data_IF_549099705861
#
_entry.id   IF_549099705861
#
_cell.length_a   1.000
_cell.length_b   1.000
_cell.length_c   1.000
_cell.angle_alpha   90.00
_cell.angle_beta   90.00
_cell.angle_gamma   90.00
#
_symmetry.space_group_name_H-M   'P 1'
#
loop_
_entity.id
_entity.type
_entity.pdbx_description
1 polymer ?
#
# COMPACT_ATOMS: atom_id res chain seq x y z
N UNK A 1 -8.26 13.18 11.71
CA UNK A 1 -6.54 12.58 11.55
C UNK A 1 -6.59 11.54 10.63
N UNK A 2 -5.46 11.18 9.65
CA UNK A 2 -5.45 10.31 8.21
C UNK A 2 -4.46 9.40 8.71
N UNK A 3 -3.71 8.17 7.75
CA UNK A 3 -3.27 7.22 7.66
C UNK A 3 -2.27 7.12 7.01
N UNK A 4 -2.29 6.04 6.46
CA UNK A 4 -1.09 5.53 5.32
C UNK A 4 -1.97 4.85 3.77
N UNK A 5 -1.56 4.74 2.97
CA UNK A 5 -2.11 4.04 1.66
C UNK A 5 -1.40 2.89 1.65
N UNK A 6 -1.21 1.77 1.36
CA UNK A 6 -0.41 1.19 0.39
C UNK A 6 -1.18 0.03 -0.46
N UNK A 7 -0.62 0.11 -1.87
CA UNK A 7 -0.72 -0.21 -3.35
C UNK A 7 -0.98 -1.56 -2.99
N UNK A 8 -1.93 -2.70 -3.07
CA UNK A 8 -2.01 -3.99 -3.17
C UNK A 8 -2.17 -4.45 -4.13
N UNK A 9 -3.04 -4.83 -4.84
CA UNK A 9 -4.17 -4.87 -6.23
C UNK A 9 -4.46 -3.28 -6.58
N UNK A 10 -3.89 -2.21 -6.58
CA UNK A 10 -4.75 -1.16 -6.72
C UNK A 10 -4.73 -1.36 -8.25
N UNK A 11 -5.55 -0.49 -8.74
CA UNK A 11 -4.97 -0.04 -10.50
C UNK A 11 -4.34 1.33 -10.35
N UNK A 12 -3.09 0.69 -11.25
CA UNK A 12 -2.11 2.09 -11.58
C UNK A 12 -2.81 3.54 -12.33
N UNK A 13 -3.59 3.14 -13.53
CA UNK A 13 -4.05 3.96 -14.15
C UNK A 13 -5.02 5.15 -14.17
N UNK A 14 -5.62 4.89 -12.50
CA UNK A 14 -6.00 6.43 -11.66
C UNK A 14 -4.96 7.62 -11.54
N UNK A 15 -3.81 6.82 -11.37
CA UNK A 15 -2.50 7.92 -10.77
C UNK A 15 -2.35 8.58 -12.39
N UNK A 16 -2.46 8.28 -13.25
CA UNK A 16 -2.60 8.83 -14.95
C UNK A 16 -3.53 9.98 -14.56
N UNK A 17 -4.19 10.18 -13.74
CA UNK A 17 -5.06 11.78 -13.46
C UNK A 17 -5.04 12.54 -13.05
N UNK A 18 -3.91 12.04 -11.78
CA UNK A 18 -3.37 13.44 -10.92
C UNK A 18 -1.88 13.24 -10.96
N UNK A 19 -0.93 14.55 -10.58
CA UNK A 19 0.10 15.05 -10.37
C UNK A 19 -0.26 14.89 -9.04
N UNK A 20 0.64 14.04 -7.87
CA UNK A 20 0.62 13.51 -7.32
C UNK A 20 1.74 14.78 -6.76
N UNK A 21 1.81 15.28 -5.54
CA UNK A 21 3.16 16.14 -4.39
C UNK A 21 4.04 16.98 -5.52
N UNK A 22 3.12 17.61 -6.98
CA UNK A 22 4.37 18.39 -7.63
C UNK A 22 5.65 17.90 -8.02
N UNK A 23 5.31 16.13 -8.09
CA UNK A 23 6.44 15.51 -8.88
C UNK A 23 6.43 14.86 -9.95
N UNK A 24 6.89 14.91 -11.08
CA UNK A 24 6.27 14.63 -12.40
C UNK A 24 6.86 13.18 -12.85
N UNK A 25 7.89 13.03 -12.32
CA UNK A 25 9.22 12.14 -12.51
C UNK A 25 9.03 10.83 -12.00
N UNK A 26 8.20 10.60 -11.06
CA UNK A 26 8.23 9.04 -9.99
C UNK A 26 6.95 8.46 -10.39
N UNK A 27 7.08 7.12 -11.16
CA UNK A 27 6.53 6.12 -10.87
C UNK A 27 5.90 5.86 -9.61
N UNK A 28 4.34 5.03 -9.34
CA UNK A 28 3.85 4.67 -8.62
C UNK A 28 3.57 3.18 -9.28
N UNK A 29 3.97 2.62 -7.83
CA UNK A 29 3.34 0.60 -8.30
C UNK A 29 2.37 0.12 -7.18
N UNK A 30 2.35 -1.27 -7.26
CA UNK A 30 1.12 -1.82 -6.25
C UNK A 30 2.11 -3.11 -6.28
N UNK A 31 2.08 -3.76 -5.16
CA UNK A 31 2.30 -4.90 -4.65
C UNK A 31 2.57 -5.95 -5.96
N UNK A 32 0.79 -5.85 -6.67
CA UNK A 32 0.40 -7.04 -7.40
C UNK A 32 1.37 -6.90 -8.98
N UNK A 33 1.59 -5.53 -8.94
CA UNK A 33 2.34 -5.06 -10.15
C UNK A 33 3.75 -5.68 -10.19
N UNK A 34 4.44 -5.19 -8.68
CA UNK A 34 5.74 -5.76 -8.81
C UNK A 34 5.85 -7.34 -8.58
N UNK A 35 4.87 -7.98 -7.94
CA UNK A 35 5.11 -9.64 -8.10
C UNK A 35 3.71 -10.21 -9.47
N UNK A 36 3.72 -8.98 -10.30
CA UNK A 36 3.30 -9.75 -11.76
C UNK A 36 1.81 -10.69 -11.24
N UNK A 37 1.67 -10.41 -9.97
CA UNK A 37 -0.12 -11.25 -10.24
C UNK A 37 -0.95 -10.67 -8.69
N UNK A 38 -2.46 -11.18 -8.70
CA UNK A 38 -2.88 -10.48 -7.54
C UNK A 38 -2.53 -11.49 -6.27
N UNK A 39 -2.35 -10.22 -5.37
CA UNK A 39 -2.22 -10.79 -4.06
C UNK A 39 -3.67 -10.58 -2.53
N UNK A 40 -3.33 -11.67 -1.89
CA UNK A 40 -4.64 -11.62 -0.68
C UNK A 40 -5.03 -10.73 0.05
N UNK A 41 -5.34 -9.59 0.02
CA UNK A 41 -5.83 -8.43 1.01
C UNK A 41 -5.54 -8.97 2.36
N UNK A 42 -6.28 -10.21 2.40
CA UNK A 42 -6.42 -10.92 4.00
C UNK A 42 -5.25 -10.92 4.22
N UNK A 43 -4.11 -11.29 3.69
CA UNK A 43 -2.89 -12.20 4.13
C UNK A 43 -2.17 -10.56 4.17
N UNK A 44 -2.13 -9.78 3.07
CA UNK A 44 -1.40 -8.01 3.60
C UNK A 44 -2.25 -7.59 4.87
N UNK A 45 -3.13 -7.50 5.34
CA UNK A 45 -3.71 -7.06 6.58
C UNK A 45 -3.05 -7.26 7.28
N UNK A 46 -3.18 -9.35 7.56
CA UNK A 46 -2.50 -10.15 8.90
C UNK A 46 -1.18 -9.51 9.11
N UNK A 47 -0.49 -9.08 8.13
CA UNK A 47 1.10 -8.98 7.79
C UNK A 47 1.58 -7.54 8.13
N UNK A 48 0.30 -6.30 7.95
CA UNK A 48 0.91 -4.76 8.47
C UNK A 48 -0.21 -4.91 10.12
N UNK A 49 -0.74 -5.87 10.48
CA UNK A 49 -0.98 -5.65 12.43
C UNK A 49 -0.15 -5.97 12.76
N UNK A 50 0.48 -7.34 12.24
CA UNK A 50 1.67 -8.06 12.80
C UNK A 50 2.91 -6.92 13.08
N UNK A 51 3.37 -6.54 11.84
CA UNK A 51 4.62 -5.83 11.69
C UNK A 51 4.21 -4.52 12.21
N UNK A 52 3.26 -3.54 12.47
CA UNK A 52 2.87 -2.36 13.16
C UNK A 52 2.63 -2.56 14.72
N UNK A 53 2.17 -3.56 15.32
CA UNK A 53 2.64 -4.01 16.91
C UNK A 53 3.44 -4.26 16.88
N UNK A 54 4.56 -5.22 16.10
CA UNK A 54 6.07 -5.32 16.71
C UNK A 54 6.79 -3.90 16.84
N UNK A 55 6.56 -3.47 15.81
CA UNK A 55 7.27 -1.70 15.24
C UNK A 55 6.66 -0.69 16.65
N UNK A 56 5.76 -0.92 17.26
CA UNK A 56 4.91 0.12 17.87
C UNK A 56 5.07 -0.53 19.38
N UNK A 57 5.29 -1.59 19.54
CA UNK A 57 5.30 -2.63 20.68
C UNK A 57 3.70 -2.53 21.33
N UNK A 58 2.57 -2.69 20.40
CA UNK A 58 1.21 -2.28 20.41
C UNK A 58 0.94 -3.72 20.62
N UNK A 59 -0.56 -4.11 21.54
CA UNK A 59 -1.24 -4.89 21.66
C UNK A 59 -2.66 -4.40 20.29
N UNK A 60 -2.74 -4.92 19.79
CA UNK A 60 -4.28 -5.07 18.90
C UNK A 60 -5.45 -5.23 19.38
N UNK A 61 -6.35 -5.08 20.02
CA UNK A 61 -7.77 -5.14 20.00
C UNK A 61 -8.74 -5.37 18.71
#
# INVERSE_FOLDING_TARGET
>A
MHGFAFNVNTNLGYFDHIIPCGIEDKAVTSLAAELKRPVNEDEVKEKIKLYFSELFEAELV
#
